data_IF_526416359275
#
_entry.id   IF_526416359275
#
_cell.length_a   1.000
_cell.length_b   1.000
_cell.length_c   1.000
_cell.angle_alpha   90.00
_cell.angle_beta   90.00
_cell.angle_gamma   90.00
#
_symmetry.space_group_name_H-M   'P 1'
#
loop_
_entity.id
_entity.type
_entity.pdbx_description
1 polymer ?
#
# COMPACT_ATOMS: atom_id res chain seq x y z
N UNK A 1 -6.82 7.98 3.80
CA UNK A 1 -5.67 8.11 3.29
C UNK A 1 -4.69 9.21 3.84
N UNK A 2 -5.18 10.19 4.44
CA UNK A 2 -4.00 10.89 5.06
C UNK A 2 -3.49 10.39 6.38
N UNK A 3 -3.52 9.59 7.34
CA UNK A 3 -2.76 8.85 7.93
C UNK A 3 -1.72 8.25 7.17
N UNK A 4 -2.05 6.98 6.50
CA UNK A 4 -1.12 6.51 5.97
C UNK A 4 -0.49 7.41 4.90
N UNK A 5 -0.46 8.09 4.37
CA UNK A 5 0.17 8.94 3.47
C UNK A 5 1.39 9.50 4.40
N UNK A 6 1.37 9.75 5.65
CA UNK A 6 2.39 10.16 6.54
C UNK A 6 2.88 8.92 7.08
N UNK A 7 2.53 7.83 7.29
CA UNK A 7 3.41 6.55 7.98
C UNK A 7 3.91 6.12 5.97
N UNK A 8 3.73 6.47 5.32
CA UNK A 8 4.35 5.70 3.82
C UNK A 8 5.66 6.36 3.34
N UNK A 9 5.32 7.84 4.03
CA UNK A 9 6.41 9.51 3.91
C UNK A 9 7.31 8.73 4.50
N UNK A 10 7.35 8.30 5.75
CA UNK A 10 8.30 7.88 7.16
C UNK A 10 8.95 7.04 6.85
N UNK A 11 8.45 5.99 6.24
CA UNK A 11 8.53 4.70 5.87
C UNK A 11 9.74 4.79 4.65
N UNK A 12 9.55 5.57 3.90
CA UNK A 12 10.05 5.68 2.38
C UNK A 12 11.74 6.35 2.71
N UNK A 13 11.39 7.19 3.38
CA UNK A 13 12.35 7.97 4.23
C UNK A 13 13.52 7.26 4.64
N UNK A 14 13.18 6.48 5.80
CA UNK A 14 14.20 5.48 6.27
C UNK A 14 14.19 3.99 5.30
N UNK A 15 13.70 3.70 4.52
CA UNK A 15 13.95 2.39 3.32
C UNK A 15 14.78 2.67 2.65
N UNK A 16 14.91 4.38 1.84
CA UNK A 16 15.75 4.71 1.13
C UNK A 16 16.67 5.72 1.09
N UNK A 17 16.43 6.23 2.73
CA UNK A 17 17.55 7.52 2.99
C UNK A 17 17.30 8.76 2.41
N UNK A 18 16.58 9.06 1.56
CA UNK A 18 15.80 10.22 1.50
C UNK A 18 15.11 11.11 2.66
N UNK A 19 15.19 12.33 2.38
CA UNK A 19 14.34 13.54 2.68
C UNK A 19 12.82 12.88 2.81
N UNK A 20 12.29 13.51 3.81
CA UNK A 20 10.63 13.07 4.23
C UNK A 20 10.26 14.01 3.21
N UNK A 21 9.13 13.76 1.88
CA UNK A 21 8.83 14.45 0.92
C UNK A 21 7.20 14.00 0.78
N UNK A 22 6.65 14.33 2.41
CA UNK A 22 5.11 14.45 2.12
C UNK A 22 4.10 14.84 1.08
N UNK A 23 4.52 15.71 0.67
CA UNK A 23 3.84 16.52 -0.41
C UNK A 23 3.91 16.08 -1.63
N UNK A 24 4.83 15.13 -2.07
CA UNK A 24 4.70 14.44 -3.11
C UNK A 24 4.17 13.17 -3.24
N UNK A 25 3.58 12.76 -2.26
CA UNK A 25 2.75 11.26 -1.63
C UNK A 25 1.53 11.86 -2.74
N UNK A 26 1.37 10.70 -3.61
CA UNK A 26 -0.05 10.49 -4.51
C UNK A 26 -1.15 9.91 -3.10
N UNK A 27 -1.71 10.64 -3.39
CA UNK A 27 -2.52 9.98 -2.20
C UNK A 27 -4.32 10.06 -2.61
N UNK A 28 -5.21 8.49 -2.63
CA UNK A 28 -6.60 8.56 -3.00
C UNK A 28 -7.31 8.11 -1.71
N UNK A 29 -8.29 8.19 -1.44
CA UNK A 29 -9.63 7.90 -0.29
C UNK A 29 -9.92 6.60 -0.61
N UNK A 30 -10.66 6.10 0.20
CA UNK A 30 -11.60 4.83 0.04
C UNK A 30 -13.58 5.49 -0.51
N UNK A 31 -13.73 6.47 -0.12
CA UNK A 31 -14.65 7.20 -0.40
C UNK A 31 -15.88 7.47 -1.44
N UNK A 32 -15.26 6.84 -2.47
CA UNK A 32 -15.32 6.42 -4.06
C UNK A 32 -15.80 4.85 -3.87
N UNK A 33 -15.35 3.94 -3.45
CA UNK A 33 -15.80 2.38 -3.26
C UNK A 33 -17.17 2.45 -2.85
N UNK A 34 -17.85 1.25 -3.73
CA UNK A 34 -19.17 0.87 -3.73
C UNK A 34 -18.97 -0.37 -2.81
N UNK A 35 -20.39 -0.99 -2.69
CA UNK A 35 -20.88 -2.57 -2.75
C UNK A 35 -20.51 -3.24 -3.70
N UNK A 36 -20.68 -2.62 -4.90
CA UNK A 36 -20.49 -3.75 -5.78
C UNK A 36 -19.09 -4.19 -5.96
N UNK A 37 -18.09 -2.87 -6.66
CA UNK A 37 -16.25 -2.97 -6.65
C UNK A 37 -16.10 -4.00 -5.69
N UNK A 38 -16.59 -3.93 -4.26
CA UNK A 38 -16.34 -5.07 -3.45
C UNK A 38 -16.46 -6.43 -3.87
N UNK A 39 -17.86 -6.80 -3.96
CA UNK A 39 -18.34 -7.86 -4.43
C UNK A 39 -17.54 -8.41 -5.64
N UNK A 40 -17.58 -8.23 -6.56
CA UNK A 40 -17.10 -7.39 -7.83
C UNK A 40 -15.34 -8.22 -7.88
N UNK A 41 -14.61 -7.70 -6.81
CA UNK A 41 -13.08 -7.63 -6.81
C UNK A 41 -12.98 -9.49 -6.04
N UNK A 42 -14.28 -9.64 -4.77
CA UNK A 42 -14.16 -11.01 -4.52
C UNK A 42 -14.66 -12.03 -5.32
N UNK A 43 -15.41 -12.11 -6.03
CA UNK A 43 -15.70 -12.40 -6.92
C UNK A 43 -14.79 -12.74 -8.06
N UNK A 44 -13.55 -12.02 -8.32
CA UNK A 44 -12.45 -12.24 -9.62
C UNK A 44 -10.94 -12.57 -8.77
N UNK A 45 -11.31 -13.15 -7.25
CA UNK A 45 -10.31 -13.52 -6.83
C UNK A 45 -9.35 -12.87 -6.12
N UNK A 46 -10.52 -11.45 -5.83
CA UNK A 46 -9.22 -10.04 -5.07
C UNK A 46 -9.64 -9.41 -3.37
N UNK A 47 -9.01 -8.70 -2.57
CA UNK A 47 -9.52 -7.59 -1.86
C UNK A 47 -9.29 -6.68 -2.46
N UNK A 48 -10.21 -5.55 -1.61
CA UNK A 48 -9.82 -3.94 -1.90
C UNK A 48 -8.85 -4.00 -0.99
N UNK A 49 -8.00 -3.40 -0.33
CA UNK A 49 -7.59 -2.79 0.83
C UNK A 49 -6.82 -1.26 0.13
N UNK A 50 -6.87 -0.15 1.20
CA UNK A 50 -6.16 1.15 0.89
C UNK A 50 -4.80 0.94 1.71
N UNK A 51 -3.68 0.50 0.39
CA UNK A 51 -2.21 0.46 0.38
C UNK A 51 -1.62 1.99 0.40
N UNK A 52 -0.38 1.94 1.28
CA UNK A 52 0.77 3.13 1.05
C UNK A 52 1.75 2.12 0.56
N UNK A 53 2.28 2.35 -0.72
CA UNK A 53 3.26 2.11 -1.75
C UNK A 53 4.74 2.79 -1.41
N UNK A 54 5.58 1.94 -1.22
CA UNK A 54 6.51 3.00 -1.66
C UNK A 54 7.76 2.02 -1.98
N UNK A 55 8.51 1.93 -3.30
CA UNK A 55 9.35 1.31 -4.08
C UNK A 55 10.60 1.97 -4.60
N UNK A 56 11.70 1.28 -5.08
CA UNK A 56 12.76 2.22 -5.83
C UNK A 56 11.77 1.54 -7.62
N UNK A 57 11.95 2.71 -8.65
CA UNK A 57 12.00 2.55 -9.79
C UNK A 57 13.01 3.29 -10.73
N UNK A 58 13.16 2.83 -12.09
CA UNK A 58 14.34 3.11 -12.70
C UNK A 58 14.16 5.20 -12.69
N UNK A 59 13.33 5.71 -12.77
CA UNK A 59 13.03 7.05 -12.68
C UNK A 59 12.91 8.18 -11.08
N UNK A 60 13.40 6.94 -10.04
CA UNK A 60 13.22 6.97 -8.65
C UNK A 60 12.58 6.35 -7.79
N UNK A 61 11.66 7.26 -6.85
CA UNK A 61 10.95 6.37 -5.80
C UNK A 61 9.23 6.78 -6.09
N UNK A 62 8.93 5.27 -6.34
CA UNK A 62 7.46 5.15 -6.24
C UNK A 62 6.66 5.89 -4.45
N UNK A 63 5.76 6.83 -4.60
CA UNK A 63 5.42 7.20 -3.37
C UNK A 63 3.89 7.51 -3.35
N UNK A 64 2.87 6.37 -2.94
CA UNK A 64 1.63 6.31 -3.32
C UNK A 64 0.47 6.01 -1.99
N UNK A 65 -0.73 6.43 -2.01
CA UNK A 65 -1.93 5.56 -1.27
C UNK A 65 -2.65 5.75 -1.61
N UNK A 66 -3.01 4.61 -2.27
CA UNK A 66 -4.67 4.39 -2.92
C UNK A 66 -5.51 3.15 -2.54
N UNK A 67 -6.88 2.84 -3.11
CA UNK A 67 -7.48 1.73 -2.82
C UNK A 67 -6.61 0.38 -3.85
N UNK A 68 -6.52 -0.64 -3.89
CA UNK A 68 -6.00 -1.29 -4.31
C UNK A 68 -6.31 -2.62 -4.59
N UNK A 69 -6.59 -3.84 -5.42
CA UNK A 69 -6.78 -4.86 -5.77
C UNK A 69 -5.44 -5.86 -5.38
N UNK A 70 -6.02 -6.84 -4.31
CA UNK A 70 -4.62 -7.65 -3.68
C UNK A 70 -5.53 -9.44 -4.04
N UNK A 71 -4.75 -10.02 -4.98
CA UNK A 71 -5.07 -10.91 -4.66
C UNK A 71 -5.23 -11.94 -3.84
N UNK A 72 -6.35 -12.74 -3.18
CA UNK A 72 -6.77 -13.34 -2.04
C UNK A 72 -5.59 -14.33 -1.50
N UNK A 73 -4.75 -15.18 -2.26
CA UNK A 73 -4.17 -15.95 -1.89
C UNK A 73 -2.32 -14.68 -1.29
N UNK A 74 -2.29 -13.67 -1.34
CA UNK A 74 -1.24 -12.83 -0.30
C UNK A 74 -1.24 -12.56 0.90
N UNK A 75 -0.82 -12.60 1.96
CA UNK A 75 -0.80 -12.87 3.00
C UNK A 75 -1.10 -11.67 3.78
N UNK A 76 -0.65 -10.14 3.05
CA UNK A 76 -1.68 -8.85 3.31
C UNK A 76 -2.75 -8.54 2.85
N UNK A 77 -3.47 -9.42 1.87
CA UNK A 77 -4.86 -9.46 1.56
C UNK A 77 -5.73 -9.99 2.63
N UNK A 78 -5.69 -10.76 3.55
CA UNK A 78 -6.12 -11.57 4.80
C UNK A 78 -6.08 -10.56 5.59
N UNK A 79 -5.03 -9.59 5.95
CA UNK A 79 -5.18 -9.10 7.18
C UNK A 79 -6.09 -8.06 7.33
N UNK A 80 -7.23 -8.39 8.42
CA UNK A 80 -8.63 -7.83 8.75
C UNK A 80 -8.90 -7.28 9.75
N UNK A 81 -9.95 -6.62 9.52
CA UNK A 81 -10.09 -5.39 11.33
C UNK A 81 -9.33 -4.35 10.86
N UNK A 82 -8.91 -4.02 12.54
CA UNK A 82 -8.01 -2.71 12.58
C UNK A 82 -6.47 -3.09 13.06
N UNK A 83 -6.27 -4.20 12.22
CA UNK A 83 -5.03 -4.46 12.44
C UNK A 83 -3.87 -4.07 10.96
N UNK A 84 -2.73 -3.75 11.68
CA UNK A 84 -1.80 -2.93 10.16
C UNK A 84 -0.79 -4.49 10.10
N UNK A 85 -0.86 -4.10 8.54
CA UNK A 85 0.63 -5.51 8.17
C UNK A 85 1.61 -4.05 7.25
N UNK A 86 2.94 -4.97 6.99
CA UNK A 86 3.83 -4.04 6.40
C UNK A 86 4.40 -5.05 5.78
N UNK A 87 4.74 -4.92 4.26
CA UNK A 87 5.42 -6.11 3.72
C UNK A 87 6.72 -5.33 3.06
N UNK A 88 7.87 -5.81 3.48
CA UNK A 88 9.01 -5.68 2.97
C UNK A 88 10.01 -6.32 2.33
N UNK A 89 10.25 -5.87 1.08
CA UNK A 89 11.69 -6.42 -0.13
C UNK A 89 12.88 -6.19 0.00
N UNK A 90 13.68 -6.64 0.54
CA UNK A 90 14.82 -6.87 0.62
C UNK A 90 15.69 -7.44 -0.38
N UNK A 91 16.99 -6.98 -1.06
CA UNK A 91 17.83 -7.60 -1.98
C UNK A 91 18.09 -9.17 -1.65
N UNK A 92 18.53 -9.17 -0.48
CA UNK A 92 18.56 -9.86 0.33
C UNK A 92 18.25 -10.84 0.97
N UNK A 93 17.52 -10.37 1.94
CA UNK A 93 16.13 -11.05 2.46
C UNK A 93 15.03 -11.58 1.99
N UNK A 94 14.42 -10.97 0.93
CA UNK A 94 13.38 -11.10 -0.31
C UNK A 94 12.34 -10.42 1.12
N UNK A 95 11.08 -11.03 0.63
CA UNK A 95 9.90 -10.83 1.06
C UNK A 95 9.31 -11.16 2.43
N UNK A 96 9.28 -10.16 3.40
CA UNK A 96 8.81 -10.03 4.69
C UNK A 96 8.08 -9.51 4.71
N UNK A 97 6.98 -10.18 6.08
CA UNK A 97 5.85 -9.47 6.48
C UNK A 97 5.57 -9.34 8.45
#
# INVERSE_FOLDING_TARGET
GIDAAHKITLMSAIAFGIPVQFSKVYTEGITKLTGEDIRYAEQLGYRIKLLGITKRVEKGIELRVHPTLIPVRRLIANVEGVMNAIVVKGDAVGATL
#
